data_IF_466094326760
#
_entry.id   IF_466094326760
#
_cell.length_a   1.000
_cell.length_b   1.000
_cell.length_c   1.000
_cell.angle_alpha   90.00
_cell.angle_beta   90.00
_cell.angle_gamma   90.00
#
_symmetry.space_group_name_H-M   'P 1'
#
loop_
_entity.id
_entity.type
_entity.pdbx_description
1 polymer ?
#
# COMPACT_ATOMS: atom_id res chain seq x y z
N UNK A 1 -27.86 -31.12 11.67
CA UNK A 1 -26.36 -30.23 12.23
C UNK A 1 -26.34 -29.15 11.33
N UNK A 2 -25.78 -28.07 12.54
CA UNK A 2 -26.29 -26.52 12.44
C UNK A 2 -24.36 -26.00 12.18
N UNK A 3 -23.95 -25.73 11.35
CA UNK A 3 -22.68 -25.49 11.50
C UNK A 3 -22.32 -24.02 12.04
N UNK A 4 -21.77 -23.97 12.97
CA UNK A 4 -21.39 -22.96 13.64
C UNK A 4 -20.26 -22.25 12.39
N UNK A 5 -20.50 -21.19 11.97
CA UNK A 5 -19.54 -20.20 11.74
C UNK A 5 -18.42 -19.99 12.29
N UNK A 6 -17.28 -20.48 12.93
CA UNK A 6 -16.46 -20.10 13.73
C UNK A 6 -15.80 -18.99 13.29
N UNK A 7 -15.18 -18.27 13.76
CA UNK A 7 -14.06 -17.33 13.19
C UNK A 7 -12.76 -18.07 13.18
N UNK A 8 -12.86 -17.56 11.84
CA UNK A 8 -11.29 -18.03 11.21
C UNK A 8 -10.35 -16.96 11.77
N UNK A 9 -9.13 -17.86 12.39
CA UNK A 9 -7.85 -17.19 13.12
C UNK A 9 -7.17 -16.38 11.76
N UNK A 10 -6.66 -15.36 11.78
CA UNK A 10 -5.55 -14.31 11.11
C UNK A 10 -4.22 -14.78 11.45
N UNK A 11 -3.41 -15.57 10.68
CA UNK A 11 -2.27 -15.50 11.26
C UNK A 11 -1.39 -14.68 9.88
N UNK A 12 0.15 -13.78 10.86
CA UNK A 12 0.98 -13.18 10.25
C UNK A 12 2.68 -13.63 10.76
N UNK A 13 3.43 -13.15 10.00
CA UNK A 13 4.55 -13.46 9.60
C UNK A 13 5.40 -11.99 9.89
N UNK A 14 6.21 -11.66 10.22
CA UNK A 14 7.34 -10.67 9.90
C UNK A 14 8.55 -11.23 9.63
N UNK A 15 9.55 -10.36 9.11
CA UNK A 15 10.89 -9.82 9.27
C UNK A 15 11.71 -9.32 10.12
N UNK A 16 12.64 -9.60 10.44
CA UNK A 16 13.40 -8.73 11.84
C UNK A 16 13.32 -6.97 11.26
N UNK A 17 13.39 -6.40 10.42
CA UNK A 17 12.85 -5.14 10.34
C UNK A 17 11.28 -4.71 11.22
N UNK A 18 10.97 -5.97 11.00
CA UNK A 18 9.14 -6.12 11.18
C UNK A 18 8.47 -5.83 9.97
N UNK A 19 8.85 -5.80 8.82
CA UNK A 19 7.75 -5.40 8.01
C UNK A 19 7.08 -7.33 8.10
N UNK A 20 5.79 -6.46 7.74
CA UNK A 20 4.83 -7.75 7.63
C UNK A 20 4.82 -8.84 6.29
N UNK A 21 5.38 -9.95 5.97
CA UNK A 21 5.95 -10.42 4.96
C UNK A 21 4.87 -11.53 4.52
N UNK A 22 3.99 -11.90 5.83
CA UNK A 22 2.62 -13.22 5.26
C UNK A 22 2.01 -12.75 6.05
N UNK A 23 0.28 -12.87 5.44
CA UNK A 23 -1.12 -12.70 6.24
C UNK A 23 -1.76 -13.75 5.46
N UNK A 24 -3.17 -14.31 6.65
CA UNK A 24 -3.22 -15.89 5.66
C UNK A 24 -4.29 -15.13 5.01
N UNK A 25 -4.96 -14.57 4.91
CA UNK A 25 -6.34 -14.37 3.91
C UNK A 25 -5.74 -12.81 2.83
N UNK A 26 -4.46 -12.23 2.65
CA UNK A 26 -3.69 -11.66 1.81
C UNK A 26 -2.44 -12.60 0.85
N UNK A 27 -1.93 -13.60 1.84
CA UNK A 27 -0.78 -14.25 1.32
C UNK A 27 0.97 -13.59 1.70
N UNK A 28 1.86 -13.35 0.59
CA UNK A 28 3.57 -12.94 1.03
C UNK A 28 3.20 -11.19 0.53
N UNK A 29 3.88 -11.16 1.36
CA UNK A 29 4.72 -9.21 1.18
C UNK A 29 5.56 -9.56 0.70
N UNK A 30 6.34 -8.86 -0.16
CA UNK A 30 7.94 -7.72 -0.87
C UNK A 30 7.74 -6.04 -0.50
N UNK A 31 9.06 -5.74 -0.08
CA UNK A 31 9.53 -4.51 0.39
C UNK A 31 10.60 -3.96 -0.33
N UNK A 32 10.86 -2.98 -0.69
CA UNK A 32 11.86 -2.05 -0.99
C UNK A 32 12.83 -2.47 -2.11
N UNK A 33 11.56 -2.88 -2.96
CA UNK A 33 12.30 -2.98 -4.17
C UNK A 33 12.24 -2.02 -4.85
N UNK A 34 12.87 -1.84 -6.07
CA UNK A 34 12.94 -0.65 -7.09
C UNK A 34 13.64 0.71 -5.97
N UNK A 35 12.65 1.83 -6.44
CA UNK A 35 13.19 3.26 -5.49
C UNK A 35 12.26 3.08 -4.41
N UNK A 36 11.86 1.78 -3.92
CA UNK A 36 11.24 1.74 -2.32
C UNK A 36 11.53 1.77 -1.52
N UNK A 37 11.37 2.52 -0.33
CA UNK A 37 11.99 2.21 0.92
C UNK A 37 12.05 1.39 1.51
N UNK A 38 13.18 0.12 2.60
CA UNK A 38 13.35 -0.81 3.02
C UNK A 38 11.74 -1.12 3.83
N UNK A 39 11.22 -0.20 4.04
CA UNK A 39 9.52 -0.47 4.43
C UNK A 39 8.16 -0.09 3.52
N UNK A 40 8.62 0.10 2.59
CA UNK A 40 7.51 0.20 1.60
C UNK A 40 7.41 -1.47 0.73
N UNK A 41 6.20 -1.32 0.87
CA UNK A 41 5.51 -2.57 0.18
C UNK A 41 5.48 -2.83 -1.02
N UNK A 42 6.64 -3.36 -2.07
CA UNK A 42 6.38 -3.66 -3.28
C UNK A 42 5.21 -4.48 -3.91
N UNK A 43 5.00 -5.75 -2.97
CA UNK A 43 4.10 -6.25 -3.60
C UNK A 43 3.41 -7.27 -2.21
N UNK A 44 1.76 -7.49 -2.53
CA UNK A 44 0.98 -7.84 -1.32
C UNK A 44 0.24 -8.60 -2.42
N UNK A 45 0.01 -10.07 -1.90
CA UNK A 45 -1.08 -10.82 -2.41
C UNK A 45 -1.15 -10.85 -3.92
N UNK A 46 0.39 -10.99 -4.73
CA UNK A 46 0.30 -10.79 -6.01
C UNK A 46 -0.15 -9.31 -6.21
N UNK A 47 -0.93 -8.33 -5.79
CA UNK A 47 -0.41 -7.07 -5.78
C UNK A 47 0.97 -6.22 -6.10
N UNK A 48 0.99 -5.46 -7.07
CA UNK A 48 2.38 -5.27 -7.03
C UNK A 48 2.14 -3.14 -6.73
N UNK A 49 3.27 -2.95 -6.23
CA UNK A 49 3.32 -1.10 -5.96
C UNK A 49 4.50 -0.92 -6.56
N UNK A 50 4.69 0.79 -6.77
CA UNK A 50 5.66 1.51 -7.45
C UNK A 50 5.78 2.43 -6.37
N UNK A 51 6.57 3.23 -6.67
CA UNK A 51 7.00 3.92 -5.81
C UNK A 51 8.15 5.47 -6.75
N UNK A 52 8.30 6.44 -6.73
CA UNK A 52 9.04 7.21 -7.17
C UNK A 52 10.23 7.62 -5.97
N UNK A 53 11.44 8.55 -6.76
CA UNK A 53 12.58 8.61 -5.99
C UNK A 53 12.52 9.21 -4.59
N UNK A 54 11.52 9.83 -4.25
CA UNK A 54 11.16 10.05 -3.15
C UNK A 54 10.07 9.38 -1.66
N UNK A 55 10.36 7.84 -2.00
CA UNK A 55 9.42 6.99 -1.81
C UNK A 55 8.02 7.28 -1.78
N UNK A 56 7.63 8.29 -2.63
CA UNK A 56 6.08 8.25 -2.42
C UNK A 56 5.33 7.24 -3.71
N UNK A 57 4.51 6.46 -3.10
CA UNK A 57 3.51 5.42 -3.85
C UNK A 57 3.00 5.73 -5.09
N UNK A 58 3.71 5.80 -6.60
CA UNK A 58 2.83 6.48 -7.37
C UNK A 58 1.57 5.13 -8.41
N UNK A 59 2.02 3.99 -7.53
CA UNK A 59 0.85 2.90 -8.03
C UNK A 59 0.59 1.99 -7.67
N UNK A 60 -0.65 0.84 -7.39
CA UNK A 60 -0.83 0.04 -6.83
C UNK A 60 -2.34 -0.23 -6.26
N UNK A 61 -2.24 -1.79 -5.90
CA UNK A 61 -4.14 -1.61 -5.58
C UNK A 61 -4.90 -1.23 -6.83
N UNK A 62 -4.53 -1.50 -7.92
CA UNK A 62 -5.65 -0.32 -8.85
C UNK A 62 -5.97 0.93 -8.70
N UNK A 63 -4.72 1.64 -7.96
CA UNK A 63 -4.61 2.98 -7.63
C UNK A 63 -3.73 3.61 -8.30
N UNK A 64 -3.69 4.85 -9.13
CA UNK A 64 -2.82 5.85 -9.62
C UNK A 64 -2.49 7.15 -8.42
N UNK A 65 -1.29 7.33 -8.64
CA UNK A 65 -1.21 8.86 -7.63
C UNK A 65 -0.30 9.82 -7.85
N UNK A 66 -0.95 11.12 -7.79
CA UNK A 66 0.10 12.15 -8.10
C UNK A 66 0.13 13.12 -7.03
N UNK A 67 1.46 13.64 -7.12
CA UNK A 67 1.86 14.26 -5.73
C UNK A 67 2.67 15.69 -6.09
N UNK A 68 2.31 16.96 -5.32
CA UNK A 68 2.66 18.19 -5.13
C UNK A 68 4.14 18.08 -5.13
N UNK A 69 4.86 19.25 -5.43
CA UNK A 69 6.36 19.61 -5.18
C UNK A 69 7.00 19.52 -4.47
N UNK A 70 5.93 19.65 -3.33
CA UNK A 70 6.24 19.27 -1.73
C UNK A 70 6.11 17.80 -0.83
N UNK A 71 5.74 16.82 -2.32
CA UNK A 71 5.48 15.31 -1.41
C UNK A 71 4.04 15.37 -0.99
N UNK A 72 3.09 15.74 -0.94
CA UNK A 72 1.43 15.60 -0.90
C UNK A 72 0.89 14.88 -1.89
N UNK A 73 0.10 13.87 -1.42
CA UNK A 73 -0.64 13.22 -2.65
C UNK A 73 -1.59 14.58 -3.30
N UNK A 74 -1.42 14.55 -4.46
CA UNK A 74 -2.71 15.86 -4.92
C UNK A 74 -3.70 14.84 -5.82
N UNK A 75 -3.76 13.76 -6.23
CA UNK A 75 -4.56 13.10 -6.85
C UNK A 75 -4.59 11.35 -6.98
N UNK A 76 -5.92 10.90 -6.39
CA UNK A 76 -6.12 9.67 -6.26
C UNK A 76 -7.18 9.00 -7.27
N UNK A 77 -6.74 8.55 -7.90
CA UNK A 77 -7.35 7.20 -9.27
C UNK A 77 -7.56 5.86 -8.90
N UNK A 78 -8.81 5.46 -8.44
CA UNK A 78 -9.12 4.04 -8.81
C UNK A 78 -10.20 4.04 -9.66
N UNK A 79 -10.21 3.05 -11.03
CA UNK A 79 -10.86 3.00 -11.56
C UNK A 79 -11.54 4.03 -12.56
N UNK A 80 -12.35 4.35 -11.75
CA UNK A 80 -13.76 5.90 -12.05
C UNK A 80 -13.46 6.78 -11.21
N UNK A 81 -13.07 6.28 -10.13
CA UNK A 81 -13.40 6.90 -8.99
C UNK A 81 -11.74 7.93 -8.66
N UNK A 82 -11.73 9.00 -8.59
CA UNK A 82 -10.86 9.80 -8.25
C UNK A 82 -11.11 11.08 -7.16
N UNK A 83 -10.41 11.14 -6.39
CA UNK A 83 -10.22 11.77 -4.90
C UNK A 83 -9.06 12.95 -5.71
N UNK A 84 -9.54 14.14 -5.20
CA UNK A 84 -8.33 15.48 -5.62
C UNK A 84 -8.02 15.85 -4.40
N UNK A 85 -7.29 16.39 -3.66
CA UNK A 85 -6.20 16.80 -2.65
C UNK A 85 -6.29 18.11 -2.81
N UNK A 86 -6.43 19.35 -2.21
CA UNK A 86 -6.14 21.02 -2.00
C UNK A 86 -5.50 21.31 -0.72
N UNK A 87 -4.36 21.73 -1.09
CA UNK A 87 -3.53 22.39 0.06
C UNK A 87 -3.32 24.14 0.25
N UNK A 88 -3.49 24.16 1.41
CA UNK A 88 -2.74 25.47 1.60
C UNK A 88 -1.49 26.34 1.29
N UNK A 89 -1.14 27.30 1.38
CA UNK A 89 0.38 27.70 1.22
C UNK A 89 0.98 27.29 2.80
N UNK A 90 0.36 26.66 4.09
CA UNK A 90 1.01 25.85 4.79
C UNK A 90 0.78 24.37 4.60
N UNK A 91 0.58 23.97 3.43
CA UNK A 91 0.59 22.46 2.82
C UNK A 91 -0.31 21.48 3.98
N UNK A 92 -1.52 22.39 4.06
CA UNK A 92 -2.66 21.40 5.15
C UNK A 92 -4.21 21.34 4.41
#
# INVERSE_FOLDING_TARGET
>A
LVEARGVVPKTYAYDALGNLTYKSDVGAYRYGEGAAGPHAVTEAGGQRYTYDANGNQVSGGGRTLTYSSFNQPTTITRGTTTVQLAYDTAHR
#
